data_IF_859076306149
#
_entry.id   IF_859076306149
#
_cell.length_a   1.000
_cell.length_b   1.000
_cell.length_c   1.000
_cell.angle_alpha   90.00
_cell.angle_beta   90.00
_cell.angle_gamma   90.00
#
_symmetry.space_group_name_H-M   'P 1'
#
loop_
_entity.id
_entity.type
_entity.pdbx_description
1 polymer ?
#
# COMPACT_ATOMS: atom_id res chain seq x y z
N UNK A 1 -23.89 -8.05 -21.04
CA UNK A 1 -22.60 -8.94 -20.09
C UNK A 1 -22.93 -9.88 -19.33
N UNK A 2 -22.37 -10.79 -19.11
CA UNK A 2 -22.45 -12.16 -18.09
C UNK A 2 -21.86 -11.46 -16.72
N UNK A 3 -22.63 -12.20 -15.71
CA UNK A 3 -22.39 -11.76 -14.19
C UNK A 3 -21.28 -11.78 -13.56
N UNK A 4 -20.27 -12.84 -14.55
CA UNK A 4 -19.17 -12.87 -14.05
C UNK A 4 -17.97 -11.80 -14.75
N UNK A 5 -18.38 -11.56 -15.80
CA UNK A 5 -17.62 -10.18 -16.46
C UNK A 5 -17.80 -9.18 -15.51
N UNK A 6 -18.94 -8.63 -14.93
CA UNK A 6 -19.26 -7.64 -14.21
C UNK A 6 -18.25 -7.64 -12.94
N UNK A 7 -18.35 -9.26 -12.08
CA UNK A 7 -17.30 -9.22 -11.13
C UNK A 7 -15.78 -8.79 -11.13
N UNK A 8 -14.99 -9.47 -12.38
CA UNK A 8 -14.16 -9.37 -12.87
C UNK A 8 -13.88 -7.52 -13.05
N UNK A 9 -14.15 -6.94 -13.28
CA UNK A 9 -14.32 -5.40 -13.38
C UNK A 9 -14.36 -4.87 -12.36
N UNK A 10 -15.32 -4.97 -11.50
CA UNK A 10 -15.06 -4.89 -9.95
C UNK A 10 -14.02 -5.05 -9.24
N UNK A 11 -14.11 -6.34 -9.18
CA UNK A 11 -12.18 -6.62 -8.54
C UNK A 11 -11.13 -6.07 -9.07
N UNK A 12 -10.92 -5.66 -10.66
CA UNK A 12 -9.76 -4.78 -11.03
C UNK A 12 -9.75 -3.64 -10.71
N UNK A 13 -11.10 -2.93 -10.71
CA UNK A 13 -11.06 -1.26 -10.44
C UNK A 13 -10.53 -1.10 -8.70
N UNK A 14 -11.24 -2.08 -7.82
CA UNK A 14 -10.60 -2.41 -6.50
C UNK A 14 -9.12 -2.47 -6.02
N UNK A 15 -8.72 -3.29 -7.43
CA UNK A 15 -7.13 -3.58 -7.03
C UNK A 15 -6.06 -2.31 -7.54
N UNK A 16 -7.16 -1.21 -8.86
CA UNK A 16 -6.25 -0.20 -9.46
C UNK A 16 -6.48 0.62 -8.17
N UNK A 17 -7.53 0.63 -7.12
CA UNK A 17 -7.53 1.37 -5.97
C UNK A 17 -6.82 0.86 -5.23
N UNK A 18 -6.90 -0.21 -4.82
CA UNK A 18 -5.55 -0.66 -3.87
C UNK A 18 -3.93 -0.47 -3.92
N UNK A 19 -3.75 -0.72 -5.35
CA UNK A 19 -2.23 -0.19 -5.94
C UNK A 19 -1.98 1.56 -5.49
N UNK A 20 -3.44 1.78 -6.04
CA UNK A 20 -3.00 3.67 -5.68
C UNK A 20 -3.08 4.14 -4.61
N UNK A 21 -3.38 2.83 -3.58
CA UNK A 21 -3.07 3.39 -2.40
C UNK A 21 -1.55 3.17 -1.54
N UNK A 22 -0.72 2.34 -2.30
CA UNK A 22 0.75 2.16 -2.19
C UNK A 22 1.42 3.68 -2.41
N UNK A 23 0.92 5.20 -2.86
CA UNK A 23 1.26 6.41 -3.12
C UNK A 23 1.16 7.29 -1.96
N UNK A 24 0.50 6.41 -0.41
CA UNK A 24 0.95 7.09 0.90
C UNK A 24 2.02 6.66 1.51
N UNK A 25 2.38 5.21 1.72
CA UNK A 25 3.56 5.04 2.23
C UNK A 25 4.85 5.59 1.51
N UNK A 26 4.66 5.25 0.20
CA UNK A 26 5.93 6.32 -0.77
C UNK A 26 6.15 7.87 -0.41
N UNK A 27 4.92 7.96 -0.46
CA UNK A 27 5.10 9.96 -0.04
C UNK A 27 5.56 9.80 1.48
N UNK A 28 5.16 9.19 2.17
CA UNK A 28 5.65 8.91 3.80
C UNK A 28 7.65 8.66 3.96
N UNK A 29 8.06 7.91 3.04
CA UNK A 29 9.21 7.28 2.93
C UNK A 29 10.21 8.57 2.36
N UNK A 30 9.33 9.24 1.51
CA UNK A 30 10.06 10.40 0.47
C UNK A 30 10.49 11.48 1.66
N UNK A 31 9.07 11.88 2.14
CA UNK A 31 8.84 12.71 3.28
C UNK A 31 10.50 12.36 4.43
N UNK A 32 10.18 11.24 5.02
CA UNK A 32 11.49 11.05 5.70
C UNK A 32 12.84 11.28 5.27
N UNK A 33 13.37 10.60 3.87
CA UNK A 33 14.61 10.42 2.87
C UNK A 33 14.70 11.94 2.78
N UNK A 34 13.96 12.99 2.53
CA UNK A 34 14.09 13.88 2.03
C UNK A 34 14.03 15.42 3.37
N UNK A 35 13.95 14.73 4.53
CA UNK A 35 14.28 15.88 5.91
C UNK A 35 16.10 16.21 6.02
N UNK A 36 15.92 17.11 5.56
CA UNK A 36 17.69 18.04 5.88
C UNK A 36 17.57 17.97 7.31
N UNK A 37 16.97 17.92 8.29
CA UNK A 37 17.22 17.35 9.75
C UNK A 37 16.84 16.36 10.11
N UNK A 38 16.52 15.16 9.48
CA UNK A 38 16.79 13.86 9.66
C UNK A 38 17.33 13.58 11.16
N UNK A 39 18.88 14.07 11.23
CA UNK A 39 19.91 14.03 12.07
C UNK A 39 19.36 14.26 13.24
N UNK A 40 18.73 15.16 13.40
CA UNK A 40 18.09 16.36 14.50
C UNK A 40 16.84 15.29 14.94
N UNK A 41 16.05 13.97 14.41
CA UNK A 41 15.30 13.30 15.14
C UNK A 41 15.71 12.14 16.49
N UNK A 42 15.68 11.87 16.86
CA UNK A 42 16.43 10.71 18.12
C UNK A 42 15.60 9.38 16.99
N UNK A 43 17.11 8.53 17.18
CA UNK A 43 17.04 7.14 16.23
C UNK A 43 15.76 6.60 16.52
N UNK A 44 14.95 6.35 17.86
CA UNK A 44 14.11 5.80 18.03
C UNK A 44 12.71 6.63 17.56
N UNK A 45 12.30 8.23 17.08
CA UNK A 45 11.65 8.58 16.47
C UNK A 45 11.35 8.06 14.96
N UNK A 46 12.52 7.81 14.69
CA UNK A 46 13.23 7.13 13.03
C UNK A 46 12.59 5.51 12.96
N UNK A 47 12.95 4.86 13.92
CA UNK A 47 12.55 3.86 13.57
C UNK A 47 11.05 3.59 14.02
N UNK A 48 10.46 3.72 14.85
CA UNK A 48 8.94 4.22 14.98
C UNK A 48 8.21 4.48 13.45
N UNK A 49 8.84 5.85 13.24
CA UNK A 49 8.23 6.09 12.02
C UNK A 49 8.55 4.98 10.56
N UNK A 50 9.22 4.37 10.74
CA UNK A 50 9.71 3.29 9.38
C UNK A 50 9.17 2.27 9.81
N UNK A 51 8.79 1.56 11.12
CA UNK A 51 7.99 0.22 11.87
C UNK A 51 6.34 0.91 11.24
N UNK A 52 6.06 1.66 11.26
CA UNK A 52 4.73 2.44 10.95
C UNK A 52 4.05 2.16 9.32
N UNK A 53 5.32 2.69 8.67
CA UNK A 53 5.60 2.85 7.17
C UNK A 53 5.58 1.20 6.92
N UNK A 54 6.26 0.52 7.14
CA UNK A 54 6.26 -1.03 7.07
C UNK A 54 5.14 -1.66 7.27
N UNK A 55 4.28 -1.28 8.36
CA UNK A 55 2.90 -1.55 8.69
C UNK A 55 2.02 -1.54 7.63
N UNK A 56 1.46 -0.50 7.26
CA UNK A 56 1.21 0.01 6.04
C UNK A 56 1.27 -0.67 5.07
N UNK A 57 2.84 -0.39 4.38
CA UNK A 57 3.06 -1.44 3.20
C UNK A 57 2.22 -3.28 3.29
N UNK A 58 2.78 -3.53 4.45
CA UNK A 58 2.25 -4.93 4.25
C UNK A 58 1.01 -4.79 4.32
N UNK A 59 0.22 -4.17 4.91
CA UNK A 59 -1.47 -4.36 5.08
C UNK A 59 -1.93 -4.17 3.51
N UNK A 60 -0.98 -3.06 2.93
CA UNK A 60 -1.55 -2.79 1.37
C UNK A 60 -1.06 -4.10 0.67
N UNK A 61 -0.02 -4.53 0.81
CA UNK A 61 0.70 -5.94 0.13
C UNK A 61 -0.46 -6.90 -0.14
N UNK A 62 -1.18 -7.51 1.80
CA UNK A 62 -1.83 -8.27 1.78
C UNK A 62 -3.36 -8.05 0.94
N UNK A 63 -3.48 -6.84 0.82
CA UNK A 63 -4.69 -6.93 0.09
C UNK A 63 -4.99 -6.96 -1.13
N UNK A 64 -3.81 -6.80 -1.74
CA UNK A 64 -3.42 -6.71 -3.45
C UNK A 64 -3.37 -8.22 -3.67
N UNK A 65 -2.60 -8.63 -2.33
CA UNK A 65 -2.40 -10.45 -3.18
C UNK A 65 -3.53 -11.08 -2.60
N UNK A 66 -4.42 -10.97 -1.53
CA UNK A 66 -6.26 -11.28 -1.47
C UNK A 66 -6.84 -11.05 -2.27
N UNK A 67 -6.54 -9.80 -2.98
CA UNK A 67 -7.85 -9.94 -4.16
C UNK A 67 -7.07 -10.54 -5.61
N UNK A 68 -6.09 -10.14 -6.09
CA UNK A 68 -5.16 -11.15 -6.82
C UNK A 68 -5.50 -12.73 -6.88
N UNK A 69 -6.05 -13.09 -5.98
CA UNK A 69 -6.11 -14.44 -5.07
C UNK A 69 -7.54 -14.68 -6.03
N UNK A 70 -8.70 -13.87 -5.51
CA UNK A 70 -10.53 -13.64 -5.97
C UNK A 70 -10.06 -13.82 -7.05
N UNK A 71 -9.54 -12.62 -7.83
CA UNK A 71 -8.97 -12.77 -9.37
C UNK A 71 -9.08 -13.95 -9.95
N UNK A 72 -8.10 -14.83 -9.71
CA UNK A 72 -7.76 -16.33 -9.91
C UNK A 72 -8.31 -17.22 -9.89
N UNK A 73 -9.56 -17.66 -8.99
CA UNK A 73 -10.23 -18.19 -8.46
C UNK A 73 -11.37 -18.79 -9.51
N UNK A 74 -11.90 -17.72 -10.42
CA UNK A 74 -12.92 -17.56 -11.40
C UNK A 74 -12.51 -17.54 -13.22
#
# INVERSE_FOLDING_TARGET
MSANTKNKTLQLEVLERDISALHQPITLLNILAGRTDIEALEPCEIQDALKGIETLLYAQLEMIEDRIAMLKED
#
